data_IF_154260080829
#
_entry.id   IF_154260080829
#
_cell.length_a   1.000
_cell.length_b   1.000
_cell.length_c   1.000
_cell.angle_alpha   90.00
_cell.angle_beta   90.00
_cell.angle_gamma   90.00
#
_symmetry.space_group_name_H-M   'P 1'
#
loop_
_entity.id
_entity.type
_entity.pdbx_description
1 polymer ?
#
# COMPACT_ATOMS: atom_id res chain seq x y z
N UNK A 1 32.42 19.24 18.98
CA UNK A 1 32.34 19.68 17.59
C UNK A 1 31.74 18.53 16.71
N UNK A 2 32.48 17.24 16.96
CA UNK A 2 31.77 16.32 15.95
C UNK A 2 30.16 15.78 16.15
N UNK A 3 30.01 16.11 17.45
CA UNK A 3 28.25 15.54 17.99
C UNK A 3 27.17 16.67 17.08
N UNK A 4 27.66 17.89 16.88
CA UNK A 4 26.84 19.17 16.80
C UNK A 4 27.04 18.27 15.13
N UNK A 5 28.11 18.27 14.67
CA UNK A 5 28.07 18.16 12.94
C UNK A 5 27.18 16.85 12.62
N UNK A 6 26.81 15.51 13.33
CA UNK A 6 26.35 14.57 13.48
C UNK A 6 24.65 15.03 13.52
N UNK A 7 24.53 15.60 14.35
CA UNK A 7 22.98 15.96 15.12
C UNK A 7 22.58 17.16 13.83
N UNK A 8 23.50 18.18 13.11
CA UNK A 8 22.71 18.71 11.80
C UNK A 8 22.75 17.85 10.69
N UNK A 9 23.83 16.73 10.57
CA UNK A 9 23.33 15.42 9.15
C UNK A 9 22.20 15.14 9.62
N UNK A 10 21.90 14.40 10.92
CA UNK A 10 20.64 13.94 11.09
C UNK A 10 19.80 14.48 10.53
N UNK A 11 19.26 15.88 11.08
CA UNK A 11 18.51 16.89 11.16
C UNK A 11 17.88 17.06 9.74
N UNK A 12 19.20 17.64 9.00
CA UNK A 12 19.17 17.32 7.29
C UNK A 12 18.16 15.98 6.42
N UNK A 13 19.08 15.09 6.64
CA UNK A 13 18.22 13.61 6.34
C UNK A 13 16.90 13.59 6.65
N UNK A 14 16.75 13.66 7.96
CA UNK A 14 15.31 13.53 8.40
C UNK A 14 14.17 14.39 7.52
N UNK A 15 14.81 15.82 7.34
CA UNK A 15 14.43 16.95 6.66
C UNK A 15 14.13 16.18 5.24
N UNK A 16 14.50 16.10 4.64
CA UNK A 16 15.07 15.22 3.26
C UNK A 16 13.44 14.27 3.01
N UNK A 17 13.95 13.39 4.21
CA UNK A 17 13.05 12.43 4.32
C UNK A 17 11.52 12.49 4.65
N UNK A 18 11.01 13.51 5.05
CA UNK A 18 9.74 13.98 5.68
C UNK A 18 9.36 14.64 4.09
N UNK A 19 10.42 15.56 3.61
CA UNK A 19 9.72 16.66 2.23
C UNK A 19 9.65 15.21 1.24
N UNK A 20 10.25 14.29 1.23
CA UNK A 20 10.03 13.56 0.21
C UNK A 20 9.00 11.86 0.23
N UNK A 21 8.84 11.76 1.69
CA UNK A 21 7.85 11.38 1.77
C UNK A 21 6.34 11.95 1.85
N UNK A 22 6.44 13.28 2.37
CA UNK A 22 5.13 14.22 1.76
C UNK A 22 4.60 14.50 0.03
N UNK A 23 5.67 14.57 -0.53
CA UNK A 23 5.69 14.93 -1.93
C UNK A 23 5.33 13.43 -2.68
N UNK A 24 5.76 12.34 -2.22
CA UNK A 24 5.26 10.81 -2.54
C UNK A 24 3.46 10.81 -1.89
N UNK A 25 3.25 10.70 -0.71
CA UNK A 25 1.87 10.78 -0.02
C UNK A 25 1.11 11.70 -1.01
N UNK A 26 1.38 12.86 -1.52
CA UNK A 26 0.54 14.27 -2.60
C UNK A 26 0.43 13.20 -3.39
N UNK A 27 1.74 12.70 -4.14
CA UNK A 27 1.38 11.87 -5.62
C UNK A 27 0.20 10.93 -5.78
N UNK A 28 0.44 10.15 -4.80
CA UNK A 28 -0.20 9.14 -4.17
C UNK A 28 -1.83 9.11 -4.10
N UNK A 29 -1.77 10.17 -3.19
CA UNK A 29 -3.21 10.90 -3.23
C UNK A 29 -3.68 11.09 -4.38
N UNK A 30 -3.23 12.64 -5.27
CA UNK A 30 -3.61 13.04 -6.80
C UNK A 30 -3.93 11.22 -7.37
N UNK A 31 -3.07 10.33 -7.23
CA UNK A 31 -3.92 9.11 -8.65
C UNK A 31 -5.02 8.62 -7.56
N UNK A 32 -4.89 8.76 -6.30
CA UNK A 32 -5.85 8.46 -5.99
C UNK A 32 -7.57 8.80 -6.34
N UNK A 33 -7.55 9.73 -5.99
CA UNK A 33 -8.27 10.95 -6.63
C UNK A 33 -8.63 10.86 -8.29
N UNK A 34 -7.72 10.93 -8.99
CA UNK A 34 -8.53 10.49 -10.03
C UNK A 34 -9.07 9.13 -10.15
N UNK A 35 -8.69 7.96 -9.70
CA UNK A 35 -8.85 6.92 -9.55
C UNK A 35 -10.04 7.07 -9.00
N UNK A 36 -10.74 7.51 -7.89
CA UNK A 36 -12.11 7.50 -7.42
C UNK A 36 -12.85 8.04 -8.83
N UNK A 37 -12.66 9.02 -8.84
CA UNK A 37 -13.49 9.51 -9.96
C UNK A 37 -13.75 8.80 -11.50
N UNK A 38 -12.53 8.02 -12.14
CA UNK A 38 -13.06 6.99 -12.23
C UNK A 38 -14.14 5.72 -12.03
N UNK A 39 -13.66 5.21 -10.64
CA UNK A 39 -14.49 4.53 -10.04
C UNK A 39 -16.06 5.00 -10.15
N UNK A 40 -16.44 6.27 -9.91
CA UNK A 40 -17.89 6.87 -9.27
C UNK A 40 -18.35 6.94 -11.06
N UNK A 41 -17.74 7.48 -12.15
CA UNK A 41 -18.24 7.72 -13.54
C UNK A 41 -18.25 6.45 -14.35
N UNK A 42 -18.00 5.30 -13.67
CA UNK A 42 -18.52 3.96 -14.42
C UNK A 42 -19.84 3.46 -13.32
N UNK A 43 -19.85 4.16 -12.12
CA UNK A 43 -20.66 3.40 -11.40
C UNK A 43 -20.26 1.97 -10.64
N UNK A 44 -19.22 1.60 -10.49
CA UNK A 44 -17.89 0.64 -9.70
C UNK A 44 -18.13 1.74 -8.43
N UNK A 45 -18.08 2.63 -7.66
CA UNK A 45 -17.83 2.98 -6.30
C UNK A 45 -18.40 3.90 -6.14
N UNK A 46 -18.88 4.18 -4.77
CA UNK A 46 -19.74 4.84 -3.95
C UNK A 46 -19.15 5.83 -3.32
N UNK A 47 -18.83 6.89 -3.16
CA UNK A 47 -18.08 7.53 -1.88
C UNK A 47 -18.86 8.57 -1.52
N UNK A 48 -19.65 8.62 -0.36
CA UNK A 48 -20.71 9.26 0.06
C UNK A 48 -20.27 10.45 1.07
N UNK A 49 -18.89 10.01 1.70
CA UNK A 49 -18.50 11.20 3.11
C UNK A 49 -18.42 12.76 2.23
N UNK A 50 -19.40 13.49 2.67
CA UNK A 50 -19.55 14.90 2.06
C UNK A 50 -19.52 15.95 3.45
N UNK A 51 -18.77 16.16 4.29
CA UNK A 51 -18.41 16.87 5.49
C UNK A 51 -17.14 18.02 4.78
N UNK A 52 -16.85 18.99 5.97
CA UNK A 52 -15.60 19.93 5.41
C UNK A 52 -14.61 19.05 4.76
N UNK A 53 -14.30 20.31 4.38
CA UNK A 53 -12.54 20.20 3.39
C UNK A 53 -11.78 19.28 4.34
N UNK A 54 -11.49 19.53 5.87
CA UNK A 54 -10.42 18.72 6.01
C UNK A 54 -11.08 17.08 6.57
N UNK A 55 -12.18 17.13 7.20
CA UNK A 55 -12.83 15.89 7.38
C UNK A 55 -12.66 15.15 6.09
N UNK A 56 -13.21 15.33 5.53
CA UNK A 56 -13.39 14.42 3.91
C UNK A 56 -11.32 14.14 3.47
N UNK A 57 -10.36 15.55 3.97
CA UNK A 57 -9.41 14.75 3.62
C UNK A 57 -8.94 13.70 4.56
N UNK A 58 -9.18 13.74 5.50
CA UNK A 58 -8.67 12.84 7.37
C UNK A 58 -9.59 11.42 6.88
N UNK A 59 -10.75 11.59 6.27
CA UNK A 59 -11.50 10.14 5.85
C UNK A 59 -10.99 9.16 4.85
N UNK A 60 -10.80 10.27 3.41
CA UNK A 60 -10.33 9.63 2.33
C UNK A 60 -8.79 9.52 2.59
N UNK A 61 -7.90 10.07 3.23
CA UNK A 61 -7.04 10.20 3.38
C UNK A 61 -5.95 8.76 4.31
N UNK A 62 -7.06 8.63 5.35
CA UNK A 62 -7.10 7.42 6.37
C UNK A 62 -7.44 6.10 5.43
N UNK A 63 -8.04 5.64 4.84
CA UNK A 63 -8.18 4.93 4.06
C UNK A 63 -7.35 4.37 2.91
N UNK A 64 -6.74 5.94 2.41
CA UNK A 64 -5.38 5.34 2.02
C UNK A 64 -3.96 4.74 2.57
N UNK A 65 -3.74 5.36 3.65
CA UNK A 65 -2.80 5.08 4.09
C UNK A 65 -3.08 3.74 5.05
N UNK A 66 -4.39 3.49 5.72
CA UNK A 66 -4.31 1.85 6.31
C UNK A 66 -4.54 1.29 5.36
N UNK A 67 -4.89 0.98 4.14
CA UNK A 67 -4.84 0.36 2.46
C UNK A 67 -3.03 0.03 2.39
N UNK A 68 -2.09 0.73 2.47
CA UNK A 68 -0.54 0.54 2.62
C UNK A 68 0.28 -0.28 3.68
N UNK A 69 -0.48 -0.03 4.69
CA UNK A 69 -0.08 -0.94 5.50
C UNK A 69 -0.65 -1.88 6.29
N UNK A 70 -2.01 -2.37 5.77
CA UNK A 70 -2.37 -3.45 5.30
C UNK A 70 -1.69 -4.62 4.13
N UNK A 71 -1.20 -3.70 3.20
CA UNK A 71 -0.70 -4.33 2.20
C UNK A 71 0.81 -4.98 2.57
N UNK A 72 1.45 -3.73 3.38
CA UNK A 72 3.31 -3.51 3.95
C UNK A 72 3.06 -4.91 5.09
N UNK A 73 1.70 -5.32 6.00
CA UNK A 73 1.67 -5.44 7.39
C UNK A 73 1.79 -7.16 6.35
N UNK A 74 0.60 -8.06 5.38
CA UNK A 74 0.60 -9.14 5.06
C UNK A 74 2.12 -8.94 4.24
N UNK A 75 2.78 -8.23 3.07
CA UNK A 75 3.60 -8.78 2.82
C UNK A 75 4.69 -9.14 4.04
N UNK A 76 5.18 -8.68 4.77
CA UNK A 76 5.91 -8.71 5.72
C UNK A 76 6.09 -10.22 6.65
N UNK A 77 4.57 -10.33 6.69
CA UNK A 77 3.80 -11.58 7.74
C UNK A 77 4.24 -12.81 6.56
N UNK A 78 3.73 -12.59 5.49
CA UNK A 78 4.29 -13.69 4.25
C UNK A 78 5.69 -14.01 3.93
N UNK A 79 6.71 -13.12 3.84
CA UNK A 79 7.74 -13.01 4.23
C UNK A 79 8.35 -13.47 5.49
N UNK A 80 7.91 -13.67 6.25
CA UNK A 80 8.34 -14.30 7.59
C UNK A 80 8.11 -15.66 7.86
N UNK A 81 6.96 -16.08 6.84
CA UNK A 81 6.68 -17.57 6.66
C UNK A 81 7.46 -18.26 6.07
N UNK A 82 7.53 -17.01 4.69
CA UNK A 82 8.71 -18.04 3.59
C UNK A 82 10.22 -17.98 4.00
N UNK A 83 10.82 -17.21 4.79
CA UNK A 83 11.91 -17.30 5.43
C UNK A 83 11.96 -18.89 6.99
N UNK A 84 10.68 -18.70 7.42
CA UNK A 84 10.77 -19.91 8.65
C UNK A 84 10.28 -21.72 7.97
N UNK A 85 9.94 -21.31 6.95
CA UNK A 85 8.98 -22.37 6.20
C UNK A 85 9.54 -22.66 4.99
N UNK A 86 10.95 -22.95 5.07
CA UNK A 86 11.92 -22.85 3.45
C UNK A 86 11.15 -23.89 2.62
N UNK A 87 11.43 -24.81 3.02
CA UNK A 87 10.55 -26.16 2.60
C UNK A 87 9.20 -26.74 1.91
N UNK A 88 8.70 -25.39 2.36
CA UNK A 88 6.75 -25.66 1.85
C UNK A 88 6.57 -24.94 0.51
N UNK A 89 5.91 -25.96 0.12
CA UNK A 89 5.40 -25.30 -1.56
C UNK A 89 4.25 -24.29 -1.66
N UNK A 90 3.75 -24.00 -0.24
CA UNK A 90 2.74 -23.28 -0.41
C UNK A 90 3.74 -21.74 -0.52
N UNK A 91 4.63 -21.37 0.29
CA UNK A 91 5.33 -20.19 0.20
C UNK A 91 6.83 -20.02 -0.79
N UNK A 92 6.40 -21.00 -2.08
CA UNK A 92 6.97 -20.70 -3.18
C UNK A 92 7.05 -19.87 -4.54
N UNK A 93 7.53 -19.37 -5.63
CA UNK A 93 6.74 -19.37 -6.73
C UNK A 93 5.50 -18.39 -6.43
N UNK A 94 4.58 -18.78 -7.69
CA UNK A 94 3.70 -18.67 -7.92
C UNK A 94 2.06 -18.66 -7.11
N UNK A 95 2.35 -19.74 -6.13
CA UNK A 95 1.66 -20.08 -5.28
C UNK A 95 1.89 -19.13 -4.23
N UNK A 96 3.26 -18.44 -3.62
CA UNK A 96 3.22 -17.59 -2.36
C UNK A 96 2.46 -16.14 -3.23
N UNK A 97 2.82 -15.64 -4.64
CA UNK A 97 2.39 -14.51 -5.05
C UNK A 97 0.46 -14.45 -5.12
N UNK A 98 0.04 -15.91 -5.52
CA UNK A 98 -1.32 -16.17 -4.77
C UNK A 98 -2.29 -15.80 -3.93
N UNK A 99 -1.52 -16.65 -2.79
CA UNK A 99 -1.94 -16.31 -1.05
C UNK A 99 -1.50 -14.78 -1.15
N UNK A 100 -0.58 -13.94 -1.15
CA UNK A 100 -0.02 -12.95 -0.36
C UNK A 100 -1.43 -12.29 -1.47
N UNK A 101 -1.58 -12.58 -2.70
CA UNK A 101 -2.47 -11.46 -3.43
C UNK A 101 -4.03 -11.45 -2.53
N UNK A 102 -4.57 -12.23 -2.91
CA UNK A 102 -5.72 -13.26 -2.21
C UNK A 102 -5.93 -13.02 -0.82
N UNK A 103 -4.42 -12.94 0.48
CA UNK A 103 -5.18 -12.22 1.61
C UNK A 103 -5.04 -10.92 1.74
N UNK A 104 -4.09 -10.70 1.14
CA UNK A 104 -4.20 -8.98 1.28
C UNK A 104 -5.62 -8.58 0.55
N UNK A 105 -5.59 -8.93 -0.64
CA UNK A 105 -7.36 -8.39 -0.95
C UNK A 105 -8.53 -8.74 -0.13
N UNK A 106 -8.57 -9.18 0.49
CA UNK A 106 -9.69 -9.58 1.39
C UNK A 106 -9.68 -9.26 2.71
N UNK A 107 -8.04 -9.17 3.25
CA UNK A 107 -8.35 -7.94 4.40
C UNK A 107 -8.44 -6.39 3.85
N UNK A 108 -8.18 -5.69 2.99
CA UNK A 108 -8.28 -4.49 2.30
C UNK A 108 -9.81 -4.47 1.94
N UNK A 109 -10.09 -5.54 1.19
CA UNK A 109 -12.10 -5.40 0.93
C UNK A 109 -12.60 -5.31 2.71
N UNK A 110 -12.55 -5.94 3.74
CA UNK A 110 -13.10 -6.00 5.27
C UNK A 110 -12.51 -4.96 5.56
N UNK A 111 -11.43 -4.21 5.96
CA UNK A 111 -11.21 -3.35 6.52
C UNK A 111 -12.09 -1.94 5.78
N UNK A 112 -11.86 -1.74 4.92
CA UNK A 112 -12.56 -0.91 4.01
C UNK A 112 -14.34 -0.66 4.10
N UNK A 113 -15.24 -2.17 4.33
CA UNK A 113 -16.41 -2.19 4.35
C UNK A 113 -16.50 -2.01 5.56
N UNK A 114 -15.68 -2.08 6.80
CA UNK A 114 -16.40 -2.39 8.32
C UNK A 114 -15.72 -0.46 8.82
N UNK A 115 -14.52 -0.23 8.31
CA UNK A 115 -14.23 1.18 8.97
C UNK A 115 -14.38 2.02 8.30
N UNK A 116 -14.79 2.04 6.56
CA UNK A 116 -15.52 3.11 6.09
C UNK A 116 -16.97 2.74 5.43
N UNK A 117 -17.85 3.50 6.16
CA UNK A 117 -19.21 2.70 5.78
C UNK A 117 -19.59 4.11 5.07
N UNK A 118 -18.92 4.99 4.43
CA UNK A 118 -19.37 6.04 3.14
C UNK A 118 -18.04 5.59 2.37
N UNK A 119 -17.54 4.38 2.29
CA UNK A 119 -17.01 3.98 1.06
C UNK A 119 -17.94 2.47 0.07
N UNK A 120 -18.53 2.39 -0.39
CA UNK A 120 -19.17 1.50 -1.58
C UNK A 120 -18.17 1.19 -2.45
N UNK A 121 -17.44 0.04 -2.47
CA UNK A 121 -16.75 -0.50 -3.79
C UNK A 121 -16.77 -2.09 -4.13
N UNK A 122 -17.73 -2.30 -5.27
CA UNK A 122 -17.80 -3.35 -5.37
C UNK A 122 -16.47 -4.81 -5.19
N UNK A 123 -16.56 -5.97 -4.87
CA UNK A 123 -15.47 -6.94 -4.67
C UNK A 123 -14.68 -7.03 -5.70
N UNK A 124 -15.25 -7.81 -7.02
CA UNK A 124 -14.66 -7.80 -8.01
C UNK A 124 -13.50 -6.17 -8.93
N UNK A 125 -13.93 -4.91 -8.44
CA UNK A 125 -13.80 -3.64 -8.56
C UNK A 125 -12.06 -4.02 -7.81
N UNK A 126 -12.28 -3.89 -6.38
CA UNK A 126 -10.91 -4.21 -5.79
C UNK A 126 -9.93 -5.52 -6.20
N UNK A 127 -10.81 -6.20 -6.56
CA UNK A 127 -9.58 -7.47 -7.29
C UNK A 127 -9.15 -7.02 -8.47
N UNK A 128 -9.70 -6.16 -9.43
CA UNK A 128 -8.77 -5.77 -10.77
C UNK A 128 -7.99 -4.80 -10.20
N UNK A 129 -7.99 -4.00 -9.23
CA UNK A 129 -7.08 -3.09 -8.80
C UNK A 129 -6.21 -3.45 -8.04
N UNK A 130 -6.54 -4.58 -7.08
CA UNK A 130 -5.37 -4.85 -6.75
C UNK A 130 -4.77 -5.73 -7.43
N UNK A 131 -4.97 -6.63 -8.80
CA UNK A 131 -4.21 -7.54 -9.60
C UNK A 131 -3.16 -6.69 -10.28
N UNK A 132 -3.96 -5.02 -10.60
CA UNK A 132 -3.21 -4.83 -11.25
C UNK A 132 -2.49 -3.77 -10.73
N UNK A 133 -1.79 -3.35 -9.28
CA UNK A 133 -1.04 -3.16 -8.76
C UNK A 133 -0.42 -4.16 -8.41
N UNK A 134 -0.05 -5.67 -8.48
CA UNK A 134 0.59 -6.88 -8.09
C UNK A 134 1.77 -6.69 -9.58
N UNK A 135 1.05 -7.03 -10.44
CA UNK A 135 1.24 -6.98 -11.87
C UNK A 135 2.42 -5.61 -11.79
N UNK A 136 1.83 -4.60 -11.48
CA UNK A 136 2.92 -3.68 -11.44
C UNK A 136 3.51 -3.57 -10.33
N UNK A 137 3.52 -4.21 -9.32
CA UNK A 137 4.69 -4.70 -8.04
C UNK A 137 5.48 -5.80 -9.21
N UNK A 138 5.64 -6.53 -9.74
CA UNK A 138 6.08 -7.48 -10.14
C UNK A 138 7.15 -7.04 -11.34
N UNK A 139 6.46 -6.14 -12.11
CA UNK A 139 6.92 -4.99 -13.31
C UNK A 139 8.28 -4.18 -12.47
N UNK A 140 8.26 -3.58 -11.64
CA UNK A 140 8.75 -2.81 -10.86
C UNK A 140 9.90 -3.13 -9.99
N UNK A 141 9.43 -4.05 -9.58
CA UNK A 141 10.26 -4.58 -8.37
C UNK A 141 10.12 -6.19 -8.34
N UNK A 142 10.40 -6.74 -9.76
CA UNK A 142 10.95 -7.97 -9.58
C UNK A 142 11.75 -8.60 -8.47
N UNK A 143 11.05 -9.53 -7.76
CA UNK A 143 11.81 -10.58 -6.75
C UNK A 143 12.95 -10.20 -6.39
N UNK A 144 13.13 -9.63 -5.31
CA UNK A 144 14.65 -8.82 -4.63
C UNK A 144 15.91 -9.51 -5.35
N UNK A 145 16.57 -9.76 -6.19
CA UNK A 145 17.83 -10.49 -6.79
C UNK A 145 18.64 -9.30 -5.45
N UNK A 146 19.03 -10.45 -5.01
CA UNK A 146 19.85 -10.42 -3.58
C UNK A 146 20.87 -9.35 -3.82
N UNK A 147 20.96 -7.76 -4.14
CA UNK A 147 21.86 -7.02 -4.17
C UNK A 147 22.82 -6.88 -3.34
N UNK A 148 23.22 -7.75 -2.16
CA UNK A 148 24.40 -7.97 -1.42
C UNK A 148 24.73 -9.06 -1.95
N UNK A 149 25.04 -9.43 -3.25
CA UNK A 149 25.60 -10.61 -4.38
C UNK A 149 27.30 -10.59 -3.21
N UNK A 150 27.26 -11.06 -2.04
CA UNK A 150 28.61 -11.10 -1.63
C UNK A 150 29.07 -12.80 -2.32
N UNK A 151 29.75 -13.22 -3.49
CA UNK A 151 30.33 -14.21 -3.46
C UNK A 151 31.65 -13.74 -2.79
#
# INVERSE_FOLDING_TARGET
MKFIKYFFTTLIVLTIFVISGAIFLTFLGFGLFGLSRILIYFHLAYFGYNRGFYDNLLYYGSYIVFGYFTLFAVENLMDYFRKKLHNNPYFQGLTYHLITFVVTTLLFYFIVHIHYTYINIEFWVIVVIMGLLFICKEVFYPDSKDLNQKK
#
